data_IF_705832266962
#
_entry.id   IF_705832266962
#
_cell.length_a   1.000
_cell.length_b   1.000
_cell.length_c   1.000
_cell.angle_alpha   90.00
_cell.angle_beta   90.00
_cell.angle_gamma   90.00
#
_symmetry.space_group_name_H-M   'P 1'
#
loop_
_entity.id
_entity.type
_entity.pdbx_description
1 polymer ?
2 water ?
#
# COMPACT_ATOMS: atom_id res chain seq x y z
N UNK A 2 17.91 -2.20 4.36
CA UNK A 2 18.11 -3.43 5.10
C UNK A 2 16.90 -4.34 4.89
N UNK A 3 17.08 -5.69 4.94
CA UNK A 3 15.98 -6.64 4.78
C UNK A 3 16.06 -7.94 5.58
N UNK A 4 14.94 -8.54 5.97
CA UNK A 4 14.84 -9.80 6.71
C UNK A 4 13.65 -10.60 6.23
N UNK A 5 13.77 -11.91 6.10
CA UNK A 5 12.68 -12.79 5.67
C UNK A 5 12.16 -13.56 6.89
N UNK A 6 10.85 -13.75 6.96
CA UNK A 6 10.20 -14.45 8.09
C UNK A 6 9.20 -15.45 7.55
N UNK A 7 8.79 -16.37 8.40
CA UNK A 7 7.78 -17.31 8.03
C UNK A 7 6.54 -16.97 8.84
N UNK A 8 5.33 -16.81 8.26
CA UNK A 8 4.25 -16.48 9.12
C UNK A 8 3.77 -17.74 9.84
N UNK A 9 3.65 -17.73 11.15
CA UNK A 9 3.24 -18.85 11.91
C UNK A 9 1.92 -18.48 12.57
N UNK A 10 1.45 -17.22 12.54
CA UNK A 10 0.17 -16.84 13.13
C UNK A 10 -0.94 -17.68 12.55
N UNK A 11 -1.83 -18.16 13.37
CA UNK A 11 -2.87 -19.01 12.80
C UNK A 11 -3.84 -18.44 11.79
N UNK A 12 -4.27 -17.17 11.91
CA UNK A 12 -5.16 -16.75 10.85
C UNK A 12 -4.42 -15.93 9.83
N UNK A 13 -3.12 -16.10 9.77
CA UNK A 13 -2.33 -15.34 8.82
C UNK A 13 -2.24 -13.89 9.30
N UNK A 14 -1.98 -12.98 8.39
CA UNK A 14 -1.84 -11.61 8.76
C UNK A 14 -3.17 -10.88 8.54
N UNK A 15 -4.00 -11.06 9.59
CA UNK A 15 -5.34 -10.47 9.68
C UNK A 15 -5.29 -9.12 10.38
N UNK A 16 -6.46 -8.68 10.79
CA UNK A 16 -6.65 -7.34 11.39
C UNK A 16 -5.64 -7.01 12.53
N UNK A 17 -5.71 -7.70 13.66
CA UNK A 17 -4.82 -7.39 14.83
C UNK A 17 -3.35 -7.38 14.40
N UNK A 18 -2.85 -8.45 13.78
CA UNK A 18 -1.49 -8.48 13.31
C UNK A 18 -1.11 -7.36 12.34
N UNK A 19 -1.90 -6.95 11.35
CA UNK A 19 -1.51 -5.88 10.49
C UNK A 19 -1.31 -4.66 11.37
N UNK A 20 -2.15 -4.42 12.36
CA UNK A 20 -2.09 -3.26 13.29
C UNK A 20 -0.85 -3.15 14.17
N UNK A 21 -0.46 -4.26 14.87
CA UNK A 21 0.74 -4.31 15.66
C UNK A 21 1.88 -4.04 14.67
N UNK A 22 1.81 -4.54 13.44
CA UNK A 22 2.88 -4.22 12.50
C UNK A 22 3.00 -2.76 12.12
N UNK A 23 1.88 -2.14 11.72
CA UNK A 23 1.82 -0.73 11.30
C UNK A 23 2.30 0.17 12.44
N UNK A 24 1.81 -0.18 13.63
CA UNK A 24 2.16 0.52 14.87
C UNK A 24 3.65 0.69 15.20
N UNK A 25 4.40 -0.44 15.12
CA UNK A 25 5.81 -0.51 15.37
C UNK A 25 6.57 0.28 14.29
N UNK A 26 6.23 0.00 13.01
CA UNK A 26 6.90 0.60 11.86
C UNK A 26 6.83 2.11 11.83
N UNK A 27 5.71 2.57 12.40
CA UNK A 27 5.28 3.96 12.52
C UNK A 27 6.13 4.84 13.44
N UNK A 28 6.89 4.18 14.31
CA UNK A 28 7.80 4.77 15.24
C UNK A 28 9.16 5.18 14.68
N UNK A 29 9.48 4.77 13.43
CA UNK A 29 10.75 4.99 12.74
C UNK A 29 10.86 5.91 11.50
N UNK A 30 11.95 6.66 11.44
CA UNK A 30 12.39 7.54 10.38
C UNK A 30 13.09 6.52 9.43
N UNK A 31 12.25 5.85 8.66
CA UNK A 31 12.76 4.90 7.68
C UNK A 31 11.59 4.49 6.79
N UNK A 32 11.79 4.38 5.51
CA UNK A 32 10.69 3.82 4.73
C UNK A 32 10.64 2.27 4.95
N UNK A 33 9.54 1.73 5.51
CA UNK A 33 9.26 0.29 5.81
C UNK A 33 8.25 -0.35 4.83
N UNK A 34 8.68 -1.37 4.08
CA UNK A 34 7.93 -2.17 3.12
C UNK A 34 7.79 -3.66 3.37
N UNK A 35 6.63 -4.20 3.08
CA UNK A 35 6.31 -5.62 3.22
C UNK A 35 6.08 -6.26 1.82
N UNK A 36 6.81 -7.39 1.59
CA UNK A 36 6.75 -8.18 0.32
C UNK A 36 6.40 -9.67 0.50
N UNK A 37 5.47 -10.14 -0.32
CA UNK A 37 4.95 -11.50 -0.38
C UNK A 37 4.69 -11.79 -1.87
N UNK A 38 5.32 -12.80 -2.43
CA UNK A 38 5.09 -13.09 -3.86
C UNK A 38 5.34 -11.94 -4.83
N UNK A 39 6.39 -11.16 -4.70
CA UNK A 39 6.51 -10.12 -5.70
C UNK A 39 5.60 -8.92 -5.56
N UNK A 40 4.67 -9.01 -4.63
CA UNK A 40 3.84 -7.84 -4.43
C UNK A 40 4.35 -7.08 -3.24
N UNK A 41 4.63 -5.75 -3.26
CA UNK A 41 5.13 -4.97 -2.11
C UNK A 41 4.17 -3.88 -1.64
N UNK A 42 4.00 -3.70 -0.33
CA UNK A 42 3.13 -2.63 0.09
C UNK A 42 3.88 -1.89 1.19
N UNK A 43 3.58 -0.62 1.40
CA UNK A 43 4.12 0.17 2.46
C UNK A 43 3.46 -0.34 3.73
N UNK A 44 4.32 -0.52 4.70
CA UNK A 44 3.95 -1.14 5.93
C UNK A 44 3.31 -0.32 7.00
N UNK A 45 3.41 0.95 6.73
CA UNK A 45 2.85 2.00 7.54
C UNK A 45 1.35 2.31 7.24
N UNK A 46 0.66 1.46 6.44
CA UNK A 46 -0.78 1.49 6.09
C UNK A 46 -1.48 0.10 6.31
N UNK A 47 -2.53 -0.08 7.12
CA UNK A 47 -3.06 -1.43 7.23
C UNK A 47 -3.75 -1.88 5.96
N UNK A 48 -4.18 -0.85 5.15
CA UNK A 48 -4.95 -1.11 3.94
C UNK A 48 -4.25 -2.12 3.04
N UNK A 49 -3.13 -1.67 2.58
CA UNK A 49 -2.41 -2.52 1.71
C UNK A 49 -1.93 -3.81 2.37
N UNK A 50 -1.65 -3.94 3.69
CA UNK A 50 -1.27 -5.25 4.32
C UNK A 50 -2.46 -6.24 4.17
N UNK A 51 -3.69 -5.77 4.56
CA UNK A 51 -4.92 -6.58 4.49
C UNK A 51 -5.17 -7.18 3.08
N UNK A 52 -4.89 -6.32 2.08
CA UNK A 52 -5.02 -6.64 0.67
C UNK A 52 -4.23 -7.86 0.10
N UNK A 53 -2.99 -8.13 0.59
CA UNK A 53 -2.05 -9.21 0.25
C UNK A 53 -2.69 -10.54 0.69
N UNK A 54 -3.53 -10.51 1.71
CA UNK A 54 -4.12 -11.76 2.09
C UNK A 54 -3.10 -12.82 2.50
N UNK A 55 -2.16 -12.53 3.44
CA UNK A 55 -1.11 -13.47 3.80
C UNK A 55 -1.57 -14.49 4.81
N UNK A 56 -1.46 -15.76 4.45
CA UNK A 56 -1.93 -16.80 5.40
C UNK A 56 -0.85 -17.52 6.24
N UNK A 57 -1.15 -18.41 7.19
CA UNK A 57 -0.14 -19.14 7.87
C UNK A 57 0.73 -19.90 6.91
N UNK A 58 2.01 -20.05 7.23
CA UNK A 58 2.91 -20.81 6.36
C UNK A 58 3.58 -19.97 5.30
N UNK A 59 3.11 -18.74 5.08
CA UNK A 59 3.75 -17.94 4.03
C UNK A 59 5.12 -17.39 4.43
N UNK A 60 5.91 -17.07 3.42
CA UNK A 60 7.14 -16.44 3.72
C UNK A 60 7.04 -15.01 3.20
N UNK A 61 7.49 -14.01 4.00
CA UNK A 61 7.39 -12.63 3.59
C UNK A 61 8.68 -11.92 3.90
N UNK A 62 9.02 -10.90 3.16
CA UNK A 62 10.24 -10.13 3.45
C UNK A 62 9.93 -8.73 4.00
N UNK A 63 10.62 -8.19 5.03
CA UNK A 63 10.39 -6.83 5.53
C UNK A 63 11.67 -6.10 5.22
N UNK A 64 11.57 -4.95 4.63
CA UNK A 64 12.71 -4.17 4.27
C UNK A 64 12.46 -2.81 4.92
N UNK A 65 13.52 -2.07 5.20
CA UNK A 65 13.46 -0.75 5.84
C UNK A 65 14.58 0.05 5.18
N UNK A 66 14.35 1.33 5.00
CA UNK A 66 15.41 2.08 4.40
C UNK A 66 15.48 3.56 4.83
N UNK A 67 16.59 4.06 5.31
CA UNK A 67 16.58 5.45 5.73
C UNK A 67 17.51 5.61 6.92
N UNK A 68 17.40 6.76 7.58
CA UNK A 68 18.27 7.06 8.70
C UNK A 68 18.31 6.04 9.79
N UNK A 69 17.12 5.57 10.21
CA UNK A 69 16.86 4.59 11.28
C UNK A 69 16.58 3.16 10.83
N UNK A 70 17.09 2.73 9.71
CA UNK A 70 16.77 1.39 9.24
C UNK A 70 17.22 0.19 10.07
N UNK A 71 18.40 0.17 10.73
CA UNK A 71 18.82 -0.97 11.53
C UNK A 71 17.89 -1.13 12.72
N UNK A 72 17.61 -0.02 13.42
CA UNK A 72 16.68 -0.08 14.53
C UNK A 72 15.27 -0.44 14.15
N UNK A 73 14.81 0.12 12.98
CA UNK A 73 13.47 -0.13 12.45
C UNK A 73 13.36 -1.65 12.27
N UNK A 74 14.29 -2.23 11.53
CA UNK A 74 14.26 -3.65 11.28
C UNK A 74 14.35 -4.52 12.52
N UNK A 75 15.17 -4.11 13.47
CA UNK A 75 15.30 -4.90 14.70
C UNK A 75 14.04 -4.92 15.53
N UNK A 76 13.29 -3.80 15.48
CA UNK A 76 12.05 -3.67 16.24
C UNK A 76 10.95 -4.55 15.68
N UNK A 77 10.82 -4.55 14.36
CA UNK A 77 9.84 -5.33 13.61
C UNK A 77 10.03 -6.84 13.84
N UNK A 78 11.29 -7.25 13.93
CA UNK A 78 11.56 -8.63 14.16
C UNK A 78 11.22 -9.00 15.60
N UNK A 79 11.35 -8.05 16.50
CA UNK A 79 10.98 -8.23 17.89
C UNK A 79 9.46 -8.37 18.03
N UNK A 80 8.65 -7.49 17.39
CA UNK A 80 7.19 -7.62 17.34
C UNK A 80 6.75 -8.97 16.67
N UNK A 81 7.36 -9.40 15.52
CA UNK A 81 7.07 -10.65 14.82
C UNK A 81 7.21 -11.83 15.78
N UNK A 82 8.25 -11.85 16.62
CA UNK A 82 8.45 -12.94 17.57
C UNK A 82 7.56 -12.89 18.81
N UNK A 83 7.55 -11.73 19.44
CA UNK A 83 6.78 -11.34 20.62
C UNK A 83 5.26 -11.36 20.44
N UNK A 84 4.75 -10.98 19.29
CA UNK A 84 3.30 -11.01 19.03
C UNK A 84 2.84 -12.31 18.41
N UNK A 85 3.77 -13.27 18.27
CA UNK A 85 3.58 -14.61 17.76
C UNK A 85 2.99 -14.56 16.38
N UNK A 86 3.67 -13.80 15.57
CA UNK A 86 3.21 -13.60 14.24
C UNK A 86 4.03 -14.47 13.29
N UNK A 87 5.33 -14.61 13.59
CA UNK A 87 6.26 -15.33 12.76
C UNK A 87 7.67 -15.41 13.35
N UNK A 88 8.62 -15.88 12.56
CA UNK A 88 9.96 -16.04 13.01
C UNK A 88 10.89 -16.28 11.85
N UNK B 2 -15.49 10.74 0.07
CA UNK B 2 -16.11 10.73 -1.24
C UNK B 2 -15.42 9.80 -2.20
N UNK B 3 -16.11 9.46 -3.28
CA UNK B 3 -15.49 8.57 -4.20
C UNK B 3 -15.83 8.98 -5.60
N UNK B 4 -15.02 8.39 -6.48
CA UNK B 4 -15.13 8.45 -7.95
C UNK B 4 -14.69 7.15 -8.63
N UNK B 5 -15.47 6.60 -9.54
CA UNK B 5 -15.02 5.37 -10.19
C UNK B 5 -14.57 5.76 -11.58
N UNK B 6 -13.58 5.04 -12.10
CA UNK B 6 -13.11 5.30 -13.43
C UNK B 6 -12.92 4.01 -14.16
N UNK B 7 -12.66 4.18 -15.44
CA UNK B 7 -12.38 3.09 -16.36
C UNK B 7 -10.99 3.32 -16.90
N UNK B 8 -10.13 2.32 -16.77
CA UNK B 8 -8.78 2.48 -17.26
C UNK B 8 -8.74 2.25 -18.73
N UNK B 9 -8.12 3.17 -19.41
CA UNK B 9 -8.05 3.00 -20.85
C UNK B 9 -6.62 3.09 -21.29
N UNK B 10 -5.68 3.17 -20.31
CA UNK B 10 -4.25 3.22 -20.62
C UNK B 10 -3.95 1.83 -21.20
N UNK B 11 -3.33 1.71 -22.36
CA UNK B 11 -2.99 0.43 -23.01
C UNK B 11 -2.15 -0.41 -22.08
N UNK B 12 -1.34 0.24 -21.32
CA UNK B 12 -0.65 -0.66 -20.47
C UNK B 12 -1.25 -0.73 -19.05
N UNK B 13 -2.45 -0.29 -18.82
CA UNK B 13 -2.89 -0.36 -17.46
C UNK B 13 -2.07 0.63 -16.64
N UNK B 14 -2.21 0.43 -15.33
CA UNK B 14 -1.53 1.20 -14.30
C UNK B 14 -0.12 0.61 -13.94
N UNK B 15 0.84 0.99 -14.85
CA UNK B 15 2.29 0.68 -14.91
C UNK B 15 3.08 1.72 -14.12
N UNK B 16 4.45 1.72 -14.01
CA UNK B 16 5.24 2.71 -13.27
C UNK B 16 4.90 4.21 -13.52
N UNK B 17 4.80 4.66 -14.80
CA UNK B 17 4.45 6.06 -15.16
C UNK B 17 3.08 6.54 -14.67
N UNK B 18 2.05 5.73 -15.01
CA UNK B 18 0.76 6.09 -14.49
C UNK B 18 0.72 6.16 -12.95
N UNK B 19 1.39 5.21 -12.24
CA UNK B 19 1.40 5.07 -10.80
C UNK B 19 2.08 6.28 -10.21
N UNK B 20 3.18 6.68 -10.85
CA UNK B 20 3.94 7.88 -10.51
C UNK B 20 3.12 9.16 -10.54
N UNK B 21 2.33 9.40 -11.61
CA UNK B 21 1.48 10.61 -11.70
C UNK B 21 0.36 10.62 -10.67
N UNK B 22 -0.20 9.46 -10.39
CA UNK B 22 -1.29 9.32 -9.41
C UNK B 22 -0.84 9.72 -8.04
N UNK B 23 0.26 9.06 -7.60
CA UNK B 23 0.96 9.25 -6.34
C UNK B 23 1.41 10.71 -6.17
N UNK B 24 2.07 11.29 -7.20
CA UNK B 24 2.43 12.68 -7.00
C UNK B 24 1.23 13.62 -6.75
N UNK B 25 0.10 13.32 -7.41
CA UNK B 25 -1.07 14.14 -7.27
C UNK B 25 -1.73 14.04 -5.91
N UNK B 26 -1.90 12.75 -5.48
CA UNK B 26 -2.51 12.38 -4.19
C UNK B 26 -1.79 12.91 -2.95
N UNK B 27 -0.44 12.95 -3.05
CA UNK B 27 0.55 13.43 -2.07
C UNK B 27 0.44 14.93 -1.75
N UNK B 28 -0.15 15.77 -2.61
CA UNK B 28 -0.21 17.17 -2.29
C UNK B 28 -1.33 17.52 -1.34
N UNK B 29 -2.19 16.54 -1.06
CA UNK B 29 -3.39 16.67 -0.23
C UNK B 29 -3.25 16.06 1.15
N UNK B 30 -3.95 16.61 2.13
CA UNK B 30 -3.91 16.07 3.48
C UNK B 30 -4.88 14.93 3.71
N UNK B 31 -5.96 14.90 2.94
CA UNK B 31 -7.02 13.87 3.04
C UNK B 31 -6.48 12.45 2.99
N UNK B 32 -7.06 11.47 3.60
CA UNK B 32 -6.43 10.19 3.31
C UNK B 32 -7.00 9.77 1.91
N UNK B 33 -6.14 9.35 0.99
CA UNK B 33 -6.41 8.95 -0.39
C UNK B 33 -6.08 7.47 -0.71
N UNK B 34 -7.09 6.79 -1.22
CA UNK B 34 -7.06 5.37 -1.48
C UNK B 34 -7.61 4.96 -2.81
N UNK B 35 -7.13 3.77 -3.24
CA UNK B 35 -7.46 3.14 -4.55
C UNK B 35 -8.02 1.75 -4.38
N UNK B 36 -9.15 1.49 -4.99
CA UNK B 36 -9.57 0.15 -4.78
C UNK B 36 -9.79 -0.50 -6.13
N UNK B 37 -9.49 -1.78 -6.23
CA UNK B 37 -9.62 -2.53 -7.46
C UNK B 37 -10.03 -3.96 -7.15
N UNK B 38 -11.19 -4.37 -7.66
CA UNK B 38 -11.68 -5.72 -7.44
C UNK B 38 -11.54 -6.23 -6.00
N UNK B 39 -11.93 -5.40 -5.01
CA UNK B 39 -11.93 -5.71 -3.59
C UNK B 39 -10.71 -5.50 -2.71
N UNK B 40 -9.60 -5.22 -3.37
CA UNK B 40 -8.33 -4.92 -2.73
C UNK B 40 -8.15 -3.38 -2.65
N UNK B 41 -7.73 -2.86 -1.49
CA UNK B 41 -7.53 -1.43 -1.27
C UNK B 41 -6.12 -1.11 -0.86
N UNK B 42 -5.50 -0.10 -1.44
CA UNK B 42 -4.14 0.32 -1.10
C UNK B 42 -4.12 1.82 -0.90
N UNK B 43 -3.13 2.40 -0.22
CA UNK B 43 -2.97 3.86 -0.07
C UNK B 43 -2.37 4.39 -1.34
N UNK B 44 -3.03 5.42 -1.83
CA UNK B 44 -2.77 6.10 -3.09
C UNK B 44 -1.53 6.96 -3.01
N UNK B 45 -1.05 7.11 -1.80
CA UNK B 45 0.20 7.88 -1.70
C UNK B 45 1.38 6.86 -1.68
N UNK B 46 1.10 5.59 -2.02
CA UNK B 46 2.07 4.46 -2.01
C UNK B 46 2.31 3.83 -3.39
N UNK B 47 3.37 4.29 -4.05
CA UNK B 47 3.71 3.79 -5.36
C UNK B 47 3.78 2.29 -5.38
N UNK B 48 4.40 1.70 -4.35
CA UNK B 48 4.54 0.24 -4.29
C UNK B 48 3.22 -0.53 -4.43
N UNK B 49 2.25 -0.23 -3.50
CA UNK B 49 0.90 -0.77 -3.35
C UNK B 49 0.09 -0.61 -4.63
N UNK B 50 0.12 0.60 -5.24
CA UNK B 50 -0.49 0.93 -6.52
C UNK B 50 0.00 -0.12 -7.58
N UNK B 51 1.34 -0.33 -7.74
CA UNK B 51 1.88 -1.29 -8.71
C UNK B 51 1.55 -2.73 -8.42
N UNK B 52 1.30 -3.05 -7.14
CA UNK B 52 1.03 -4.37 -6.64
C UNK B 52 -0.26 -4.95 -7.17
N UNK B 53 -1.21 -4.05 -7.45
CA UNK B 53 -2.55 -4.32 -7.94
C UNK B 53 -2.65 -4.84 -9.34
N UNK B 54 -1.67 -4.53 -10.15
CA UNK B 54 -1.65 -4.94 -11.53
C UNK B 54 -2.90 -4.70 -12.36
N UNK B 55 -3.42 -3.50 -12.29
CA UNK B 55 -4.57 -3.04 -13.01
C UNK B 55 -4.20 -2.92 -14.49
N UNK B 56 -4.91 -3.63 -15.37
CA UNK B 56 -4.71 -3.68 -16.83
C UNK B 56 -5.77 -2.84 -17.54
N UNK B 57 -5.55 -2.55 -18.83
CA UNK B 57 -6.59 -1.84 -19.57
C UNK B 57 -7.98 -2.50 -19.41
N UNK B 58 -9.07 -1.72 -19.30
CA UNK B 58 -10.47 -2.10 -19.21
C UNK B 58 -11.02 -2.29 -17.83
N UNK B 59 -10.16 -2.25 -16.82
CA UNK B 59 -10.71 -2.50 -15.51
C UNK B 59 -11.34 -1.22 -15.01
N UNK B 60 -12.14 -1.37 -13.97
CA UNK B 60 -12.77 -0.25 -13.27
C UNK B 60 -12.10 -0.18 -11.92
N UNK B 61 -11.87 1.07 -11.52
CA UNK B 61 -11.25 1.30 -10.24
C UNK B 61 -11.97 2.44 -9.52
N UNK B 62 -11.91 2.43 -8.19
CA UNK B 62 -12.51 3.50 -7.49
C UNK B 62 -11.45 4.18 -6.65
N UNK B 63 -11.45 5.48 -6.78
CA UNK B 63 -10.64 6.38 -5.96
C UNK B 63 -11.46 7.04 -4.86
N UNK B 64 -11.01 6.94 -3.60
CA UNK B 64 -11.65 7.51 -2.38
C UNK B 64 -10.75 8.55 -1.73
N UNK B 65 -11.34 9.65 -1.22
CA UNK B 65 -10.59 10.73 -0.51
C UNK B 65 -11.45 11.16 0.68
N UNK B 66 -10.87 11.19 1.88
CA UNK B 66 -11.55 11.56 3.14
C UNK B 66 -10.73 12.50 4.04
N UNK B 67 -11.36 13.63 4.26
CA UNK B 67 -10.76 14.65 5.06
C UNK B 67 -10.96 16.05 4.50
N UNK B 68 -10.17 16.89 5.16
CA UNK B 68 -10.18 18.31 4.95
C UNK B 68 -10.36 18.82 3.56
N UNK B 69 -9.62 18.33 2.60
CA UNK B 69 -9.62 18.82 1.26
C UNK B 69 -9.95 17.70 0.28
N UNK B 70 -10.87 16.79 0.66
CA UNK B 70 -11.15 15.67 -0.17
C UNK B 70 -11.89 16.04 -1.48
N UNK B 71 -12.55 17.18 -1.59
CA UNK B 71 -13.20 17.55 -2.85
C UNK B 71 -12.17 18.01 -3.86
N UNK B 72 -11.21 18.80 -3.42
CA UNK B 72 -10.11 19.23 -4.25
C UNK B 72 -9.18 18.03 -4.58
N UNK B 73 -8.86 17.04 -3.69
CA UNK B 73 -8.04 15.84 -3.89
C UNK B 73 -8.67 15.08 -5.02
N UNK B 74 -9.99 14.86 -4.93
CA UNK B 74 -10.74 14.20 -6.02
C UNK B 74 -10.78 14.84 -7.41
N UNK B 75 -10.96 16.15 -7.53
CA UNK B 75 -11.09 16.86 -8.80
C UNK B 75 -9.77 16.81 -9.49
N UNK B 76 -8.84 16.92 -8.61
CA UNK B 76 -7.44 16.89 -8.98
C UNK B 76 -7.10 15.51 -9.52
N UNK B 77 -7.52 14.43 -8.89
CA UNK B 77 -7.27 13.10 -9.41
C UNK B 77 -8.04 12.80 -10.71
N UNK B 78 -9.30 13.26 -10.86
CA UNK B 78 -9.98 13.10 -12.12
C UNK B 78 -9.24 13.78 -13.27
N UNK B 79 -8.75 14.96 -12.96
CA UNK B 79 -8.03 15.73 -13.93
C UNK B 79 -6.79 15.00 -14.42
N UNK B 80 -5.98 14.40 -13.56
CA UNK B 80 -4.77 13.63 -13.86
C UNK B 80 -5.26 12.42 -14.71
N UNK B 81 -6.32 11.71 -14.22
CA UNK B 81 -6.91 10.53 -14.84
C UNK B 81 -7.05 10.88 -16.28
N UNK B 82 -7.76 11.97 -16.52
CA UNK B 82 -7.92 12.36 -17.92
C UNK B 82 -6.76 12.96 -18.70
N UNK B 83 -6.01 13.95 -18.16
CA UNK B 83 -4.95 14.55 -18.96
C UNK B 83 -3.70 13.73 -19.22
N UNK B 84 -3.51 12.73 -18.37
CA UNK B 84 -2.40 11.79 -18.43
C UNK B 84 -2.76 10.52 -19.22
N UNK B 85 -3.97 10.48 -19.78
CA UNK B 85 -4.54 9.40 -20.58
C UNK B 85 -4.58 8.09 -19.80
N UNK B 86 -5.19 8.10 -18.62
CA UNK B 86 -5.15 6.84 -17.96
C UNK B 86 -6.54 6.23 -17.92
N UNK B 87 -7.51 7.12 -17.93
CA UNK B 87 -8.83 6.59 -17.82
C UNK B 87 -9.81 7.73 -17.81
N UNK B 88 -11.07 7.38 -17.62
CA UNK B 88 -12.17 8.35 -17.66
C UNK B 88 -13.39 7.92 -16.87
#
# INVERSE_FOLDING_TARGET
>A
MAQKTFKVTADSGIHARPATVLVQTASKYDADVNLEYNGKTVNLKDIMGVMSLGIAKGAEITISASGADENDALNALEETMKSEGLGE
>B
MAQKTFKVTADSGIHARPATVLVQTASKYDADVNLEYNGKTVNLKDIMGVMSLGIAKGAEITISASGADENDALNALEETMKSEGLGE
#
